data_IF_973105296411
#
_entry.id   IF_973105296411
#
_cell.length_a   1.000
_cell.length_b   1.000
_cell.length_c   1.000
_cell.angle_alpha   90.00
_cell.angle_beta   90.00
_cell.angle_gamma   90.00
#
_symmetry.space_group_name_H-M   'P 1'
#
loop_
_entity.id
_entity.type
_entity.pdbx_description
1 polymer ?
#
# COMPACT_ATOMS: atom_id res chain seq x y z
N UNK A 1 7.60 -17.19 32.19
CA UNK A 1 7.55 -18.00 31.43
C UNK A 1 6.78 -18.32 30.42
N UNK A 2 5.67 -19.10 30.85
CA UNK A 2 4.46 -19.53 29.67
C UNK A 2 3.60 -18.57 29.57
N UNK A 3 3.23 -17.48 30.05
CA UNK A 3 2.87 -16.14 29.36
C UNK A 3 3.32 -15.30 28.07
N UNK A 4 5.06 -15.53 28.07
CA UNK A 4 5.76 -15.28 27.33
C UNK A 4 5.21 -16.09 25.96
N UNK A 5 5.41 -17.35 26.42
CA UNK A 5 5.80 -18.64 24.97
C UNK A 5 3.87 -18.47 24.66
N UNK A 6 2.83 -18.19 25.65
CA UNK A 6 1.44 -17.95 25.02
C UNK A 6 1.25 -16.88 24.10
N UNK A 7 2.13 -16.09 24.11
CA UNK A 7 1.88 -14.71 23.25
C UNK A 7 2.68 -15.16 22.06
N UNK A 8 3.78 -15.74 21.93
CA UNK A 8 4.50 -15.43 21.04
C UNK A 8 3.80 -16.65 19.75
N UNK A 9 3.57 -17.38 20.56
CA UNK A 9 2.90 -18.34 19.81
C UNK A 9 1.10 -18.09 19.11
N UNK A 10 0.52 -17.02 19.88
CA UNK A 10 -0.16 -16.65 19.11
C UNK A 10 -0.65 -16.30 18.23
N UNK A 11 -1.93 -17.04 17.05
CA UNK A 11 -1.68 -16.67 15.93
C UNK A 11 -2.33 -15.39 15.63
N UNK A 12 -2.40 -14.37 16.37
CA UNK A 12 -2.81 -13.13 15.69
C UNK A 12 -2.10 -12.47 15.82
N UNK A 13 -0.58 -12.46 16.96
CA UNK A 13 0.50 -12.09 16.77
C UNK A 13 1.38 -12.42 15.46
N UNK A 14 1.33 -13.64 15.52
CA UNK A 14 2.29 -14.55 14.36
C UNK A 14 2.10 -13.38 12.84
N UNK A 15 0.24 -13.50 12.92
CA UNK A 15 0.60 -13.14 11.33
C UNK A 15 0.30 -11.65 11.26
N UNK A 16 0.00 -11.06 11.72
CA UNK A 16 -0.04 -9.57 12.38
C UNK A 16 1.38 -9.44 11.69
N UNK A 17 2.34 -9.95 13.05
CA UNK A 17 4.25 -9.85 12.66
C UNK A 17 4.29 -10.06 11.52
N UNK A 18 4.12 -11.10 10.57
CA UNK A 18 4.29 -11.77 9.45
C UNK A 18 4.19 -10.31 8.52
N UNK A 19 2.36 -10.09 8.45
CA UNK A 19 2.28 -9.14 7.65
C UNK A 19 2.79 -8.12 7.52
N UNK A 20 3.56 -7.22 8.94
CA UNK A 20 4.08 -6.12 9.14
C UNK A 20 5.59 -6.49 8.42
N UNK A 21 5.76 -7.33 8.81
CA UNK A 21 7.94 -7.91 7.90
C UNK A 21 7.95 -7.97 6.63
N UNK A 22 6.32 -8.99 5.61
CA UNK A 22 6.50 -8.89 4.37
C UNK A 22 6.37 -7.44 3.43
N UNK A 23 5.14 -6.66 4.63
CA UNK A 23 4.88 -5.81 3.47
C UNK A 23 6.08 -4.65 4.32
N UNK A 24 7.08 -4.77 4.80
CA UNK A 24 8.25 -4.08 5.34
C UNK A 24 9.68 -4.01 4.20
N UNK A 25 9.29 -5.69 3.23
CA UNK A 25 10.24 -5.36 2.55
C UNK A 25 10.71 -4.13 1.16
N UNK A 26 11.51 -3.96 1.13
CA UNK A 26 11.78 -2.62 0.59
C UNK A 26 12.49 -2.44 -0.83
N UNK A 27 11.27 -2.65 -1.81
CA UNK A 27 11.83 -3.62 -3.42
C UNK A 27 11.98 -2.60 -3.90
N UNK A 28 11.71 -1.28 -3.74
CA UNK A 28 12.48 -0.27 -4.52
C UNK A 28 13.65 0.31 -4.15
N UNK A 29 13.72 0.10 -2.66
CA UNK A 29 15.59 0.26 -2.76
C UNK A 29 16.42 -0.72 -2.76
N UNK A 30 16.12 -2.05 -2.80
CA UNK A 30 16.37 -3.15 -2.91
C UNK A 30 16.72 -3.15 -4.49
N UNK A 31 15.86 -3.03 -5.79
CA UNK A 31 16.05 -3.05 -7.00
C UNK A 31 17.03 -1.73 -7.24
N UNK A 32 16.69 -0.46 -6.82
CA UNK A 32 17.68 0.47 -7.19
C UNK A 32 19.18 0.06 -6.41
N UNK A 33 19.55 -0.16 -5.98
CA UNK A 33 20.72 -0.39 -5.16
C UNK A 33 21.16 -1.81 -5.64
N UNK A 34 20.61 -2.60 -6.31
CA UNK A 34 21.60 -4.35 -6.68
C UNK A 34 21.33 -3.50 -8.41
N UNK A 35 21.13 -2.99 -8.97
CA UNK A 35 20.95 -3.16 -10.29
C UNK A 35 21.59 -1.63 -10.76
N UNK A 36 21.62 -1.11 -9.95
CA UNK A 36 22.16 0.44 -10.08
C UNK A 36 23.38 1.31 -9.20
N UNK A 37 23.40 0.38 -8.16
CA UNK A 37 24.18 0.90 -6.90
C UNK A 37 24.04 1.89 -6.36
N UNK A 38 22.65 2.12 -7.19
CA UNK A 38 21.75 4.10 -6.10
C UNK A 38 21.23 3.29 -4.96
N UNK A 39 21.19 4.37 -3.95
CA UNK A 39 20.55 4.44 -2.33
C UNK A 39 19.50 5.38 -3.02
N UNK A 40 18.27 5.35 -3.53
CA UNK A 40 17.19 5.84 -3.47
C UNK A 40 16.40 6.75 -2.10
N UNK A 41 16.84 6.07 -1.15
CA UNK A 41 16.84 7.08 0.00
C UNK A 41 17.24 8.61 -0.26
N UNK A 42 18.31 8.27 -0.28
CA UNK A 42 18.97 9.81 -0.62
C UNK A 42 18.54 10.74 -2.14
N UNK A 43 17.64 10.16 -3.20
CA UNK A 43 17.49 10.82 -4.18
C UNK A 43 15.79 11.05 -4.19
N UNK A 44 15.50 12.26 -4.73
CA UNK A 44 14.77 12.80 -5.79
C UNK A 44 13.96 13.32 -4.34
N UNK A 45 12.73 12.65 -3.85
CA UNK A 45 11.43 13.10 -2.32
C UNK A 45 12.04 11.72 -1.11
N UNK A 46 13.20 11.19 -1.47
CA UNK A 46 13.64 10.12 -0.38
C UNK A 46 12.57 9.00 -0.72
N UNK A 47 11.79 8.89 -0.98
CA UNK A 47 11.03 7.51 -0.98
C UNK A 47 11.08 6.33 -1.61
N UNK A 48 10.70 4.92 -1.58
CA UNK A 48 11.18 3.83 -1.98
C UNK A 48 9.94 3.37 -3.14
N UNK A 49 9.18 4.10 -3.29
CA UNK A 49 8.13 3.93 -4.17
C UNK A 49 8.33 4.08 -5.83
N UNK A 50 7.57 3.69 -6.74
CA UNK A 50 7.47 3.56 -8.20
C UNK A 50 8.28 4.76 -8.84
N UNK A 51 7.25 5.49 -7.97
CA UNK A 51 7.17 7.44 -8.99
C UNK A 51 8.67 7.95 -8.26
N UNK A 52 9.25 7.70 -7.43
CA UNK A 52 10.09 8.07 -7.28
C UNK A 52 11.90 7.39 -7.68
N UNK A 53 11.23 5.99 -7.72
CA UNK A 53 12.22 5.21 -8.50
C UNK A 53 12.30 5.62 -10.15
N UNK A 54 11.23 5.61 -10.71
CA UNK A 54 11.02 6.13 -12.34
C UNK A 54 12.41 7.45 -12.43
N UNK A 55 11.62 8.49 -11.61
CA UNK A 55 12.59 9.89 -11.76
C UNK A 55 14.10 9.80 -11.61
N UNK A 56 14.46 9.14 -10.43
CA UNK A 56 15.71 9.10 -9.99
C UNK A 56 16.22 8.61 -11.19
N UNK A 57 16.18 7.31 -11.99
CA UNK A 57 16.30 6.98 -13.22
C UNK A 57 15.98 7.36 -14.56
N UNK A 58 15.55 8.44 -14.71
CA UNK A 58 14.92 9.29 -16.12
C UNK A 58 15.89 10.28 -15.48
N UNK A 59 16.24 10.76 -14.51
CA UNK A 59 17.12 12.06 -14.16
C UNK A 59 18.27 11.71 -14.26
N UNK A 60 18.96 9.74 -14.17
CA UNK A 60 20.47 9.45 -14.97
C UNK A 60 19.94 9.19 -16.80
N UNK A 61 19.99 9.24 -17.31
CA UNK A 61 18.87 8.67 -18.71
C UNK A 61 19.02 7.20 -18.81
N UNK A 62 18.89 6.47 -17.74
CA UNK A 62 18.33 5.13 -17.74
C UNK A 62 17.00 4.68 -18.53
N UNK A 63 17.30 4.41 -19.91
CA UNK A 63 16.22 3.68 -20.78
C UNK A 63 15.50 2.73 -20.15
N UNK A 64 15.39 1.85 -19.49
CA UNK A 64 14.37 0.91 -18.80
C UNK A 64 14.02 1.58 -17.56
N UNK A 65 14.09 3.12 -17.15
CA UNK A 65 13.36 3.65 -16.16
C UNK A 65 11.71 3.49 -15.96
N UNK A 66 11.08 3.30 -16.79
CA UNK A 66 9.51 3.00 -16.69
C UNK A 66 9.52 1.51 -15.95
N UNK A 67 10.08 0.60 -16.73
CA UNK A 67 10.12 -0.39 -16.60
C UNK A 67 10.16 -1.13 -15.24
N UNK A 68 11.83 -0.40 -14.71
CA UNK A 68 11.93 -0.71 -13.29
C UNK A 68 11.00 -0.30 -12.24
N UNK A 69 10.46 1.32 -12.41
CA UNK A 69 9.40 1.72 -11.70
C UNK A 69 8.04 0.41 -11.70
N UNK A 70 7.74 0.03 -12.70
CA UNK A 70 6.25 -0.92 -12.99
C UNK A 70 6.88 -2.05 -11.77
N UNK A 71 8.11 -2.48 -12.24
CA UNK A 71 8.42 -3.57 -10.98
C UNK A 71 8.10 -3.31 -10.10
N UNK A 72 8.58 -2.41 -9.49
CA UNK A 72 8.81 -1.91 -8.13
C UNK A 72 7.26 -2.07 -7.71
N UNK A 73 6.49 -1.27 -8.15
CA UNK A 73 4.84 -1.36 -8.19
C UNK A 73 4.20 -2.32 -8.14
N UNK A 74 4.63 -3.53 -8.79
CA UNK A 74 3.84 -4.97 -9.17
C UNK A 74 4.22 -5.52 -8.07
N UNK A 75 5.94 -5.19 -7.61
CA UNK A 75 5.98 -6.51 -6.52
C UNK A 75 5.77 -5.64 -5.27
N UNK A 76 5.32 -4.60 -4.62
CA UNK A 76 4.93 -3.80 -3.63
C UNK A 76 3.05 -3.67 -3.61
N UNK A 77 2.53 -4.03 -4.71
CA UNK A 77 1.30 -4.50 -4.51
C UNK A 77 1.83 -5.96 -4.40
N UNK A 78 2.13 -7.04 -5.18
CA UNK A 78 2.12 -8.49 -4.42
C UNK A 78 2.27 -8.90 -3.36
N UNK A 79 3.74 -8.01 -2.08
CA UNK A 79 3.85 -8.34 -1.03
C UNK A 79 2.37 -7.98 -0.48
N UNK A 80 1.69 -6.70 -0.34
CA UNK A 80 0.35 -7.16 0.48
C UNK A 80 -0.54 -7.60 0.00
N UNK A 81 -1.08 -7.99 -1.19
CA UNK A 81 -1.56 -9.17 -1.92
C UNK A 81 -0.76 -10.20 -1.13
N UNK A 82 0.10 -10.89 -1.03
CA UNK A 82 0.78 -11.97 -0.65
C UNK A 82 0.28 -11.98 1.01
N UNK A 83 0.48 -10.82 1.77
CA UNK A 83 0.42 -10.90 3.29
C UNK A 83 -0.87 -11.25 3.53
N UNK A 84 -2.03 -11.03 2.85
CA UNK A 84 -3.26 -10.96 2.94
C UNK A 84 -4.21 -12.42 2.19
N UNK A 85 -3.48 -13.30 1.55
CA UNK A 85 -3.90 -14.39 0.66
C UNK A 85 -2.92 -15.43 2.00
N UNK A 86 -1.82 -15.33 2.30
CA UNK A 86 -1.58 -15.95 3.21
C UNK A 86 -2.43 -16.31 4.33
N UNK A 87 -2.67 -14.76 5.46
CA UNK A 87 -4.01 -14.93 6.20
C UNK A 87 -5.14 -15.59 6.14
N UNK A 88 -5.52 -15.30 4.22
CA UNK A 88 -6.93 -15.99 3.99
C UNK A 88 -6.72 -17.61 3.73
N UNK A 89 -5.13 -18.28 3.14
CA UNK A 89 -5.28 -19.49 3.11
C UNK A 89 -5.16 -20.34 3.70
N UNK A 90 -4.78 -19.79 5.39
CA UNK A 90 -4.71 -20.12 6.47
C UNK A 90 -6.40 -20.34 7.29
N UNK A 91 -7.19 -19.72 6.79
CA UNK A 91 -8.44 -19.82 7.22
C UNK A 91 -8.95 -19.24 8.30
N UNK A 92 -8.16 -17.92 8.71
CA UNK A 92 -7.93 -16.59 9.16
C UNK A 92 -9.55 -15.96 9.53
N UNK A 93 -9.92 -15.36 10.47
CA UNK A 93 -11.06 -14.66 10.69
C UNK A 93 -10.82 -13.66 9.80
N UNK A 94 -11.81 -12.90 9.23
CA UNK A 94 -12.14 -11.41 8.70
C UNK A 94 -11.00 -10.25 8.99
N UNK A 95 -11.13 -10.47 11.25
CA UNK A 95 -10.43 -9.19 11.61
C UNK A 95 -9.22 -9.52 11.43
N UNK A 96 -8.44 -10.58 11.87
CA UNK A 96 -7.68 -10.81 11.74
C UNK A 96 -6.41 -10.63 10.19
N UNK A 97 -7.43 -11.18 9.31
CA UNK A 97 -6.97 -10.56 7.93
C UNK A 97 -7.26 -8.87 7.53
N UNK A 98 -8.00 -8.51 8.46
CA UNK A 98 -7.81 -6.90 7.84
C UNK A 98 -6.85 -6.43 8.62
N UNK A 99 -6.09 -7.17 9.67
CA UNK A 99 -5.43 -6.72 10.98
C UNK A 99 -3.66 -6.78 9.73
N UNK A 100 -3.82 -8.09 9.36
CA UNK A 100 -2.66 -8.04 8.87
C UNK A 100 -2.14 -7.23 7.72
N UNK A 101 -3.65 -7.09 6.28
CA UNK A 101 -4.23 -6.29 5.54
C UNK A 101 -3.17 -4.60 6.29
N UNK A 102 -3.31 -4.20 7.45
CA UNK A 102 -2.91 -2.90 8.15
C UNK A 102 -1.45 -3.16 8.07
N UNK A 103 -1.35 -4.09 9.33
CA UNK A 103 0.26 -4.62 9.58
C UNK A 103 1.21 -4.61 8.56
N UNK A 104 0.91 -5.06 6.90
CA UNK A 104 1.53 -4.87 5.69
C UNK A 104 1.81 -3.42 5.34
N UNK A 105 0.73 -2.52 5.32
CA UNK A 105 0.77 -1.38 4.99
C UNK A 105 1.96 -0.23 6.19
N UNK A 106 1.58 -0.59 7.06
CA UNK A 106 2.50 -0.12 8.15
C UNK A 106 4.06 -0.67 8.26
N UNK A 107 3.99 -2.02 7.35
CA UNK A 107 5.34 -2.59 7.15
C UNK A 107 6.16 -1.94 5.97
N UNK A 108 5.16 -1.45 4.89
CA UNK A 108 5.84 -1.24 3.67
C UNK A 108 6.52 1.35 4.35
N UNK A 109 5.39 1.35 5.24
CA UNK A 109 5.55 2.71 5.90
C UNK A 109 5.99 2.75 6.47
N UNK A 110 7.15 2.21 7.82
CA UNK A 110 7.67 1.96 8.12
C UNK A 110 8.58 0.90 8.64
N UNK A 111 9.38 0.79 8.07
CA UNK A 111 10.51 -0.49 7.41
C UNK A 111 10.89 -1.16 8.37
N UNK A 112 11.07 -1.91 9.07
CA UNK A 112 12.04 -2.36 10.04
C UNK A 112 13.69 -2.52 9.62
N UNK A 113 13.44 -2.54 7.92
CA UNK A 113 14.79 -2.93 6.80
C UNK A 113 15.25 -1.61 6.50
N UNK A 114 14.83 -0.51 7.12
CA UNK A 114 14.90 0.71 6.28
C UNK A 114 14.74 1.94 7.60
N UNK A 115 15.29 1.39 9.06
CA UNK A 115 15.27 1.97 9.95
C UNK A 115 14.28 2.84 10.77
N UNK A 116 12.45 2.51 9.97
CA UNK A 116 11.37 2.85 9.89
C UNK A 116 11.14 3.54 8.96
N UNK A 117 11.79 3.93 8.05
CA UNK A 117 11.71 5.14 6.88
C UNK A 117 11.36 4.25 5.65
N UNK A 118 9.92 4.08 5.82
CA UNK A 118 9.29 2.97 4.10
C UNK A 118 8.92 4.33 3.63
N UNK A 119 7.74 3.55 2.76
CA UNK A 119 7.73 4.34 1.30
C UNK A 119 6.20 5.16 2.02
N UNK A 120 4.93 5.38 1.02
CA UNK A 120 3.61 5.70 1.02
C UNK A 120 2.89 4.58 1.10
N UNK A 121 3.24 3.68 1.22
CA UNK A 121 1.92 2.60 1.01
C UNK A 121 1.18 1.83 -0.39
N UNK A 122 0.76 3.40 -0.54
CA UNK A 122 -0.05 3.19 -2.13
C UNK A 122 -0.38 1.57 -3.31
N UNK A 123 0.57 1.26 -3.27
CA UNK A 123 0.68 -0.02 -4.11
C UNK A 123 0.74 -0.94 -2.80
N UNK A 124 1.16 -1.06 -1.83
CA UNK A 124 0.81 -2.32 -0.60
C UNK A 124 -0.85 -1.89 -0.22
N UNK A 125 -1.24 -0.52 -0.13
CA UNK A 125 -2.53 -0.56 -0.01
C UNK A 125 -3.19 -1.65 -0.76
N UNK A 126 -3.19 -1.38 -2.20
CA UNK A 126 -3.98 -1.96 -3.24
C UNK A 126 -4.23 -3.57 -2.82
N UNK A 127 -2.68 -4.10 -3.24
CA UNK A 127 -2.30 -5.61 -3.02
C UNK A 127 -3.22 -6.28 -1.61
N UNK A 128 -3.42 -5.28 -0.55
CA UNK A 128 -3.28 -5.79 0.77
C UNK A 128 -4.88 -5.49 1.03
N UNK A 129 -5.74 -5.03 0.07
CA UNK A 129 -7.25 -4.67 0.35
C UNK A 129 -7.91 -5.15 -0.75
N UNK A 130 -7.38 -5.55 -1.78
CA UNK A 130 -7.67 -6.19 -2.98
C UNK A 130 -8.96 -7.62 -3.19
N UNK A 131 -7.91 -8.09 -1.91
CA UNK A 131 -8.54 -9.64 -1.96
C UNK A 131 -9.47 -9.71 -0.31
N UNK A 132 -9.79 -8.10 -0.13
CA UNK A 132 -10.85 -8.50 0.75
C UNK A 132 -11.88 -7.15 0.60
N UNK A 133 -11.52 -6.15 -0.05
CA UNK A 133 -12.50 -5.19 -0.86
C UNK A 133 -12.38 -5.21 -2.37
N UNK A 134 -12.71 -6.36 -3.15
CA UNK A 134 -12.35 -6.38 -4.45
C UNK A 134 -12.51 -5.50 -5.76
N UNK A 135 -14.05 -5.24 -5.60
CA UNK A 135 -14.88 -3.95 -6.16
C UNK A 135 -14.54 -2.97 -5.93
N UNK A 136 -14.39 -2.28 -4.97
CA UNK A 136 -13.96 -0.90 -3.95
C UNK A 136 -12.85 -0.39 -4.70
N UNK A 137 -11.66 -1.78 -4.39
CA UNK A 137 -10.18 -1.60 -4.50
C UNK A 137 -10.12 -1.43 -6.14
N UNK A 138 -10.93 -1.93 -6.96
CA UNK A 138 -10.74 -2.09 -8.70
C UNK A 138 -10.96 -0.55 -8.95
N UNK A 139 -12.27 -0.37 -8.58
CA UNK A 139 -12.79 1.08 -8.83
C UNK A 139 -11.13 2.02 -8.31
N UNK A 140 -11.37 2.20 -7.26
CA UNK A 140 -10.25 2.85 -6.77
C UNK A 140 -8.69 3.25 -7.66
N UNK A 141 -8.54 1.90 -7.93
CA UNK A 141 -7.34 1.46 -9.39
C UNK A 141 -7.69 2.19 -10.29
N UNK A 142 -9.09 2.39 -10.82
CA UNK A 142 -9.33 2.76 -12.15
C UNK A 142 -8.99 4.57 -12.03
N UNK A 143 -9.93 5.00 -11.07
CA UNK A 143 -9.72 6.47 -10.48
C UNK A 143 -8.01 6.70 -10.42
N UNK A 144 -7.51 5.72 -9.67
CA UNK A 144 -5.84 6.00 -9.29
C UNK A 144 -5.06 6.04 -11.05
N UNK A 145 -5.75 5.50 -12.01
CA UNK A 145 -4.63 5.20 -13.24
C UNK A 145 -5.02 6.23 -14.13
N UNK A 146 -6.90 6.53 -14.08
CA UNK A 146 -7.36 8.01 -14.58
C UNK A 146 -6.46 8.95 -14.30
N UNK A 147 -6.86 9.55 -13.13
CA UNK A 147 -5.97 10.56 -12.40
C UNK A 147 -4.11 10.50 -12.79
N UNK A 148 -3.55 9.02 -12.81
CA UNK A 148 -2.26 9.38 -13.31
C UNK A 148 -1.70 9.90 -14.70
N UNK A 149 -2.69 9.25 -15.31
CA UNK A 149 -2.53 9.35 -16.89
C UNK A 149 -3.13 10.74 -17.19
N UNK A 150 -3.81 11.39 -16.96
CA UNK A 150 -4.49 12.76 -17.56
C UNK A 150 -4.09 14.04 -16.55
N UNK A 151 -3.83 13.62 -14.90
CA UNK A 151 -3.38 14.80 -14.61
C UNK A 151 -1.74 14.99 -14.34
N UNK A 152 -1.11 13.63 -14.30
CA UNK A 152 0.36 12.99 -13.95
C UNK A 152 0.86 13.58 -12.74
N UNK A 153 0.02 13.81 -11.40
CA UNK A 153 0.23 13.76 -10.39
C UNK A 153 0.11 12.53 -9.21
N UNK A 154 0.90 12.12 -9.55
CA UNK A 154 1.26 10.45 -8.52
C UNK A 154 -0.13 10.57 -6.80
N UNK A 155 0.62 11.53 -6.08
CA UNK A 155 -0.30 12.06 -4.61
C UNK A 155 -1.09 12.38 -4.93
N UNK A 156 -1.81 12.95 -5.80
CA UNK A 156 -3.62 13.37 -6.31
C UNK A 156 -4.32 11.68 -6.57
N UNK A 157 -3.43 11.38 -7.74
CA UNK A 157 -3.73 10.03 -8.17
C UNK A 157 -4.52 9.12 -6.79
N UNK A 158 -2.97 9.02 -5.93
CA UNK A 158 -3.38 8.18 -4.80
C UNK A 158 -4.18 8.42 -3.77
N UNK A 159 -4.35 9.52 -3.31
CA UNK A 159 -5.52 10.25 -2.56
C UNK A 159 -7.16 9.81 -2.76
N UNK A 160 -7.19 10.32 -4.21
CA UNK A 160 -8.79 9.92 -5.11
C UNK A 160 -8.71 8.37 -5.41
N UNK A 161 -7.91 7.98 -5.24
CA UNK A 161 -7.94 6.08 -5.44
C UNK A 161 -8.05 5.35 -4.40
N UNK A 162 -7.80 5.54 -3.08
CA UNK A 162 -7.93 5.37 -2.01
C UNK A 162 -8.97 5.97 -1.54
N UNK A 163 -9.28 6.95 -1.70
CA UNK A 163 -10.39 8.07 -1.20
C UNK A 163 -11.65 7.43 -1.91
N UNK A 164 -11.82 6.72 -3.25
CA UNK A 164 -13.01 6.48 -3.85
C UNK A 164 -13.20 4.85 -3.17
N UNK A 165 -12.25 4.29 -3.04
CA UNK A 165 -12.51 3.01 -2.53
C UNK A 165 -12.98 2.98 -1.04
N UNK A 166 -12.51 4.14 0.00
CA UNK A 166 -13.26 4.18 0.76
C UNK A 166 -14.76 4.85 0.96
N UNK A 167 -14.63 5.99 0.01
CA UNK A 167 -16.36 5.92 -0.24
C UNK A 167 -17.26 4.88 -0.63
N UNK A 168 -16.62 3.93 -1.10
CA UNK A 168 -17.89 3.14 -1.74
C UNK A 168 -17.79 2.37 -0.90
N UNK A 169 -17.01 1.81 0.12
CA UNK A 169 -17.61 0.69 0.86
C UNK A 169 -18.92 0.65 1.99
N UNK A 170 -19.36 2.66 1.86
CA UNK A 170 -20.38 2.34 2.33
C UNK A 170 -21.67 2.05 1.29
N UNK A 171 -21.29 1.75 0.57
CA UNK A 171 -22.45 1.57 -0.56
C UNK A 171 -22.52 0.44 -1.55
N UNK A 172 -21.68 -0.45 -1.68
CA UNK A 172 -20.89 -1.35 -2.13
C UNK A 172 -21.89 -2.69 -1.26
N UNK A 173 -21.34 -2.44 -0.15
CA UNK A 173 -22.36 -3.33 0.84
C UNK A 173 -23.51 -3.84 0.87
N UNK A 174 -24.28 -2.69 0.82
CA UNK A 174 -25.82 -2.53 0.46
C UNK A 174 -26.21 -3.22 -1.13
N UNK A 175 -25.47 -2.79 -1.91
CA UNK A 175 -25.67 -3.83 -3.24
C UNK A 175 -25.85 -5.10 -3.21
N UNK A 176 -26.94 -5.82 -4.15
CA UNK A 176 -27.06 -7.76 -4.16
C UNK A 176 -25.51 -8.15 -4.06
N UNK A 177 -24.42 -8.31 -3.08
CA UNK A 177 -23.36 -9.02 -3.23
C UNK A 177 -23.07 -10.29 -2.94
N UNK A 178 -22.41 -10.67 -3.67
CA UNK A 178 -21.64 -12.45 -2.55
C UNK A 178 -21.39 -12.05 -1.13
N UNK A 179 -21.91 -12.84 -0.10
CA UNK A 179 -21.56 -12.44 1.30
C UNK A 179 -19.94 -12.30 1.86
N UNK A 180 -19.45 -13.25 0.67
CA UNK A 180 -18.26 -13.54 0.81
C UNK A 180 -17.16 -12.33 0.20
N UNK A 181 -17.68 -11.45 0.12
CA UNK A 181 -16.99 -9.82 -0.84
C UNK A 181 -17.81 -9.28 0.07
N UNK A 182 -18.41 -8.93 1.17
CA UNK A 182 -18.88 -8.09 2.07
C UNK A 182 -18.60 -7.90 3.04
N UNK A 183 -17.38 -6.32 3.01
CA UNK A 183 -16.89 -6.25 4.55
C UNK A 183 -18.10 -5.93 5.50
N UNK A 184 -19.17 -5.52 5.39
CA UNK A 184 -20.05 -5.39 6.40
C UNK A 184 -20.27 -6.73 7.45
N UNK A 185 -20.63 -8.11 6.35
CA UNK A 185 -21.26 -9.00 6.88
C UNK A 185 -20.34 -9.61 7.73
N UNK A 186 -18.61 -10.00 6.83
CA UNK A 186 -17.78 -10.45 7.56
C UNK A 186 -16.84 -9.96 8.81
N UNK A 187 -16.98 -8.61 8.78
CA UNK A 187 -16.29 -8.00 9.51
C UNK A 187 -17.31 -6.81 10.59
N UNK A 188 -18.47 -6.37 10.30
CA UNK A 188 -19.11 -5.99 10.94
C UNK A 188 -18.66 -4.05 10.93
N UNK A 189 -18.61 -3.76 10.32
CA UNK A 189 -17.63 -2.17 10.53
C UNK A 189 -16.81 -1.82 8.82
N UNK A 190 -16.83 -0.56 8.59
CA UNK A 190 -15.96 0.20 7.74
C UNK A 190 -14.96 0.15 8.29
N UNK A 191 -14.81 0.27 9.93
CA UNK A 191 -13.73 1.11 10.64
C UNK A 191 -12.35 1.07 9.98
N UNK A 192 -12.01 -0.08 9.61
CA UNK A 192 -10.38 -0.81 8.66
C UNK A 192 -9.54 0.43 7.88
N UNK A 193 -10.80 0.20 7.07
CA UNK A 193 -10.57 0.98 5.38
C UNK A 193 -10.55 2.54 5.89
N UNK A 194 -11.86 3.37 6.51
CA UNK A 194 -11.35 4.71 7.00
C UNK A 194 -10.39 4.94 7.84
N UNK A 195 -9.40 4.03 8.18
CA UNK A 195 -7.92 4.21 9.25
C UNK A 195 -7.02 3.83 8.06
N UNK A 196 -6.92 3.19 6.93
CA UNK A 196 -6.16 2.98 5.67
C UNK A 196 -5.78 4.79 5.08
N UNK A 197 -7.47 4.77 5.12
CA UNK A 197 -7.51 6.47 4.26
C UNK A 197 -7.12 7.49 4.98
N UNK A 198 -7.16 7.68 6.85
CA UNK A 198 -6.66 8.23 7.37
C UNK A 198 -5.13 8.19 7.70
N UNK A 199 -4.72 7.15 6.90
CA UNK A 199 -3.35 6.97 7.63
C UNK A 199 -2.89 7.38 6.18
N UNK A 200 -3.58 7.36 4.90
CA UNK A 200 -2.99 7.55 3.60
C UNK A 200 -3.01 9.00 3.23
N UNK A 201 -3.75 9.96 4.01
CA UNK A 201 -4.06 10.96 4.06
C UNK A 201 -2.62 11.53 4.94
N UNK A 202 -2.55 11.03 6.21
CA UNK A 202 -1.43 11.47 6.59
C UNK A 202 0.15 11.25 6.28
N UNK A 203 0.12 9.96 5.55
CA UNK A 203 1.66 10.03 4.93
C UNK A 203 1.33 10.87 3.23
N UNK A 204 0.47 11.39 3.13
CA UNK A 204 0.53 12.45 2.08
C UNK A 204 -0.02 13.91 2.73
N UNK A 205 0.66 14.41 3.92
CA UNK A 205 0.31 15.30 4.17
C UNK A 205 1.05 16.60 3.50
N UNK A 206 2.11 16.59 3.53
CA UNK A 206 3.06 17.37 2.48
C UNK A 206 3.31 17.31 0.95
N UNK A 207 2.61 16.32 0.46
CA UNK A 207 2.15 16.13 -1.00
C UNK A 207 0.18 17.28 -1.19
N UNK A 208 -0.45 17.37 -0.08
CA UNK A 208 -1.18 18.05 0.17
C UNK A 208 -1.32 19.33 0.34
N UNK A 209 0.11 19.87 1.18
CA UNK A 209 0.39 20.93 1.35
C UNK A 209 0.85 21.29 -0.01
N UNK A 210 1.93 20.64 -0.56
CA UNK A 210 2.10 21.13 -1.83
C UNK A 210 1.38 21.34 -3.58
N UNK A 211 0.05 20.90 -2.79
CA UNK A 211 -1.05 20.61 -4.34
C UNK A 211 -1.53 21.96 -4.00
N UNK A 212 -2.19 22.19 -2.41
CA UNK A 212 -2.60 23.95 -2.65
C UNK A 212 -1.77 24.95 -2.42
N UNK A 213 -0.72 24.53 -2.54
CA UNK A 213 0.30 25.13 -2.93
C UNK A 213 0.58 26.03 -4.19
N UNK A 214 -0.06 24.94 -4.92
CA UNK A 214 0.83 24.90 -6.36
C UNK A 214 2.01 24.44 -6.95
N UNK A 215 2.84 23.64 -6.26
CA UNK A 215 4.28 23.10 -5.88
C UNK A 215 3.95 22.05 -5.93
N UNK A 216 3.11 20.83 -6.50
CA UNK A 216 3.45 19.78 -6.45
C UNK A 216 3.59 19.03 -7.16
N UNK A 217 4.96 18.55 -7.98
CA UNK A 217 5.89 17.48 -9.02
C UNK A 217 4.67 16.82 -9.68
N UNK A 218 4.87 16.87 -11.56
CA UNK A 218 3.98 15.81 -11.78
C UNK A 218 5.07 14.68 -11.86
N UNK A 219 4.61 13.95 -12.54
CA UNK A 219 5.06 12.83 -12.72
C UNK A 219 5.36 12.57 -14.55
N UNK A 220 6.69 12.70 -14.61
CA UNK A 220 7.29 13.31 -16.05
C UNK A 220 7.29 11.91 -17.15
#
# INVERSE_FOLDING_TARGET
MESVLNFLTNINVIFTLLGYLIGGIPFGYALMKIFYGMDITKIGSGGIGATNVLRALQSKGVSNAKQMALLVLILDLFKGMFAVFLSKWFGLDYSLQWMVAIASILGHCYSPFLNFNGGKGVSTIMGSVVLLIPIESLIGLMVWFFVGKVLKISSLASILGVGTATVLIFFVPYMHIPDSVNILKEVGTQTPMVLIFIFTLIKHAGNIFNLLAGKEKRIL
#
